data_IF_713459337380
#
_entry.id   IF_713459337380
#
_cell.length_a   1.000
_cell.length_b   1.000
_cell.length_c   1.000
_cell.angle_alpha   90.00
_cell.angle_beta   90.00
_cell.angle_gamma   90.00
#
_symmetry.space_group_name_H-M   'P 1'
#
loop_
_entity.id
_entity.type
_entity.pdbx_description
1 polymer ?
#
# COMPACT_ATOMS: atom_id res chain seq x y z
N UNK A 1 8.65 -17.79 -13.29
CA UNK A 1 8.48 -17.35 -11.97
C UNK A 1 10.13 -16.18 -13.19
N UNK A 2 9.81 -14.81 -13.08
CA UNK A 2 10.68 -13.63 -13.75
C UNK A 2 12.38 -14.46 -13.15
N UNK A 3 12.60 -14.59 -14.27
CA UNK A 3 13.95 -14.60 -14.56
C UNK A 3 14.58 -13.38 -13.57
N UNK A 4 15.91 -13.44 -12.68
CA UNK A 4 16.19 -12.69 -11.95
C UNK A 4 17.04 -11.32 -13.33
N UNK A 5 17.47 -11.81 -14.16
CA UNK A 5 17.87 -11.19 -15.18
C UNK A 5 16.54 -9.72 -15.88
N UNK A 6 15.54 -10.48 -15.86
CA UNK A 6 14.21 -9.44 -16.42
C UNK A 6 13.97 -8.86 -15.11
N UNK A 7 14.20 -8.63 -13.97
CA UNK A 7 13.56 -7.46 -12.94
C UNK A 7 14.03 -6.19 -13.35
N UNK A 8 15.58 -5.67 -13.56
CA UNK A 8 16.17 -4.48 -13.78
C UNK A 8 14.84 -3.66 -15.03
N UNK A 9 14.95 -4.50 -16.24
CA UNK A 9 14.33 -3.96 -17.12
C UNK A 9 12.89 -4.14 -16.91
N UNK A 10 12.13 -4.85 -15.98
CA UNK A 10 10.51 -5.00 -15.50
C UNK A 10 10.37 -3.43 -14.97
N UNK A 11 11.49 -3.32 -14.04
CA UNK A 11 11.25 -2.49 -12.90
C UNK A 11 11.52 -0.81 -13.79
N UNK A 12 12.18 -1.03 -14.68
CA UNK A 12 12.41 0.31 -15.22
C UNK A 12 11.38 1.07 -16.18
N UNK A 13 10.44 -0.62 -16.11
CA UNK A 13 9.51 0.24 -17.52
C UNK A 13 8.32 0.51 -16.51
N UNK A 14 7.73 -0.33 -15.57
CA UNK A 14 6.88 -0.37 -14.86
C UNK A 14 6.98 1.44 -14.27
N UNK A 15 8.02 2.19 -13.68
CA UNK A 15 8.35 3.84 -13.48
C UNK A 15 8.59 4.30 -14.10
N UNK A 16 8.85 4.00 -15.79
CA UNK A 16 8.28 5.07 -17.12
C UNK A 16 6.73 4.79 -16.83
N UNK A 17 6.45 3.45 -17.03
CA UNK A 17 5.28 3.55 -17.58
C UNK A 17 4.02 4.89 -15.88
N UNK A 18 4.51 4.90 -14.77
CA UNK A 18 4.18 5.47 -13.58
C UNK A 18 4.56 7.11 -14.10
N UNK A 19 5.56 7.21 -14.31
CA UNK A 19 5.86 8.17 -14.78
C UNK A 19 4.90 9.15 -16.29
N UNK A 20 4.69 8.40 -17.02
CA UNK A 20 3.42 8.94 -18.35
C UNK A 20 2.31 9.11 -17.49
N UNK A 21 1.81 8.65 -16.59
CA UNK A 21 0.69 8.77 -16.19
C UNK A 21 0.10 10.25 -15.19
N UNK A 22 -1.33 10.51 -15.76
CA UNK A 22 -1.79 11.81 -15.00
C UNK A 22 -1.45 11.61 -13.60
N UNK A 23 -0.89 12.40 -12.69
CA UNK A 23 -0.55 12.48 -11.12
C UNK A 23 0.62 11.59 -10.81
N UNK A 24 2.04 11.64 -11.92
CA UNK A 24 3.03 11.04 -11.41
C UNK A 24 3.71 11.28 -10.18
N UNK A 25 3.73 12.02 -9.35
CA UNK A 25 4.18 12.37 -8.18
C UNK A 25 3.67 11.51 -7.33
N UNK A 26 2.26 11.97 -7.31
CA UNK A 26 1.81 11.01 -6.13
C UNK A 26 1.56 9.39 -6.31
N UNK A 27 1.41 8.68 -7.70
CA UNK A 27 1.64 7.12 -8.07
C UNK A 27 3.49 6.60 -7.76
N UNK A 28 4.11 7.87 -8.17
CA UNK A 28 5.32 7.00 -7.42
C UNK A 28 5.35 7.44 -5.92
N UNK A 29 5.11 8.13 -5.53
CA UNK A 29 5.27 8.78 -3.68
C UNK A 29 4.39 7.45 -3.35
N UNK A 30 3.02 7.05 -3.87
CA UNK A 30 2.39 5.40 -2.93
C UNK A 30 3.56 4.58 -3.04
N UNK A 31 3.89 4.69 -4.04
CA UNK A 31 5.07 3.41 -4.42
C UNK A 31 6.14 3.25 -3.56
N UNK A 32 6.63 4.19 -3.18
CA UNK A 32 7.83 4.54 -2.92
C UNK A 32 7.49 4.36 -1.06
N UNK A 33 6.82 5.90 -0.56
CA UNK A 33 6.94 6.40 0.87
C UNK A 33 5.73 5.65 1.58
N UNK A 34 5.05 4.54 0.75
CA UNK A 34 3.33 4.41 0.99
C UNK A 34 2.21 4.91 1.07
N UNK A 35 1.17 3.90 0.98
CA UNK A 35 -0.14 4.90 0.88
C UNK A 35 -0.66 6.09 2.08
N UNK A 36 -1.89 6.39 1.89
CA UNK A 36 -2.38 6.92 2.72
C UNK A 36 -2.86 6.53 3.93
N UNK A 37 -2.33 6.87 5.14
CA UNK A 37 -2.83 6.14 6.31
C UNK A 37 -3.95 6.98 7.19
N UNK A 38 -4.88 6.31 6.75
CA UNK A 38 -6.07 6.71 8.17
C UNK A 38 -5.95 6.87 9.48
N UNK A 39 -6.23 8.41 9.95
CA UNK A 39 -5.91 8.71 11.41
C UNK A 39 -7.01 7.97 11.91
N UNK A 40 -6.91 8.56 13.36
CA UNK A 40 -7.46 7.68 14.78
C UNK A 40 -8.00 9.28 14.87
N UNK A 41 -9.33 9.09 14.60
CA UNK A 41 -10.23 10.72 15.08
C UNK A 41 -11.07 10.54 16.60
N UNK A 42 -11.22 11.94 17.04
CA UNK A 42 -12.39 11.31 18.19
C UNK A 42 -13.83 11.63 17.66
N UNK A 43 -14.20 10.86 18.16
CA UNK A 43 -16.36 10.42 18.00
C UNK A 43 -16.94 12.06 17.80
N UNK A 44 -17.79 12.75 16.75
CA UNK A 44 -17.90 13.80 16.91
C UNK A 44 -18.99 13.41 17.99
N UNK A 45 -18.91 14.21 19.45
CA UNK A 45 -19.51 14.88 20.71
C UNK A 45 -20.76 15.11 20.19
N UNK A 46 -22.22 14.74 21.11
CA UNK A 46 -23.29 14.73 21.21
C UNK A 46 -23.38 16.37 21.84
N UNK A 47 -23.22 17.39 21.13
CA UNK A 47 -23.69 18.52 21.78
C UNK A 47 -24.39 18.82 22.70
N UNK A 48 -25.23 17.81 23.00
CA UNK A 48 -26.64 18.61 23.72
C UNK A 48 -26.51 17.54 25.41
N UNK A 49 -25.67 17.02 26.11
CA UNK A 49 -24.88 16.35 27.32
C UNK A 49 -23.87 16.72 28.23
N UNK A 50 -24.95 17.72 29.33
CA UNK A 50 -24.21 18.09 30.20
C UNK A 50 -23.03 17.22 31.30
N UNK A 51 -23.01 15.52 30.56
CA UNK A 51 -21.99 15.16 31.53
C UNK A 51 -20.93 14.64 30.70
N UNK A 52 -19.98 14.35 31.56
CA UNK A 52 -18.59 14.21 30.92
C UNK A 52 -18.40 12.97 30.18
N UNK A 53 -18.71 13.29 28.89
CA UNK A 53 -18.63 11.82 27.93
C UNK A 53 -17.37 11.37 27.74
N UNK A 54 -16.80 10.05 27.94
CA UNK A 54 -15.60 9.75 27.67
C UNK A 54 -15.13 10.00 26.21
N UNK A 55 -14.16 10.78 25.73
CA UNK A 55 -14.09 10.92 24.11
C UNK A 55 -13.79 9.84 24.09
N UNK A 56 -14.39 8.80 23.31
CA UNK A 56 -14.43 7.40 22.22
C UNK A 56 -13.59 8.32 21.08
N UNK A 57 -12.85 7.01 20.50
CA UNK A 57 -12.11 7.91 19.35
C UNK A 57 -12.20 6.00 17.92
N UNK A 58 -12.70 6.96 16.68
CA UNK A 58 -12.65 5.99 16.02
C UNK A 58 -11.58 6.09 14.71
N UNK A 59 -11.61 5.18 14.05
CA UNK A 59 -10.87 5.09 12.35
C UNK A 59 -11.09 5.92 11.39
N UNK A 60 -10.64 6.89 10.92
CA UNK A 60 -11.33 7.86 9.81
C UNK A 60 -12.26 7.17 8.40
N UNK A 61 -13.07 7.59 8.77
CA UNK A 61 -13.73 6.64 7.42
C UNK A 61 -14.03 7.15 6.09
N UNK A 62 -14.12 6.96 5.09
CA UNK A 62 -14.05 7.64 3.33
C UNK A 62 -15.43 8.88 3.61
N UNK A 63 -15.91 9.10 4.40
CA UNK A 63 -16.96 10.16 4.30
C UNK A 63 -16.84 11.37 5.03
N UNK A 64 -15.35 11.28 6.22
CA UNK A 64 -14.65 12.08 6.87
C UNK A 64 -13.69 12.51 6.28
N UNK A 65 -13.11 11.80 5.29
CA UNK A 65 -11.78 11.77 4.03
C UNK A 65 -11.97 13.95 4.15
N UNK A 66 -11.06 14.40 3.57
CA UNK A 66 -10.79 15.67 3.27
C UNK A 66 -10.74 15.34 1.35
N UNK A 67 -11.06 16.14 0.73
CA UNK A 67 -10.75 15.86 -1.13
C UNK A 67 -9.11 16.07 -1.02
N UNK A 68 -8.59 16.27 -0.34
CA UNK A 68 -6.85 15.73 -0.64
C UNK A 68 -6.67 14.71 0.22
N UNK A 69 -7.00 13.75 0.89
CA UNK A 69 -7.07 12.63 1.22
C UNK A 69 -7.35 11.47 0.54
N UNK A 70 -8.96 12.16 0.16
CA UNK A 70 -9.67 11.21 -1.04
C UNK A 70 -8.64 11.01 -2.21
N UNK A 71 -8.16 12.17 -2.52
CA UNK A 71 -7.39 11.80 -4.21
C UNK A 71 -6.07 11.23 -3.51
N UNK A 72 -5.43 11.13 -2.41
CA UNK A 72 -4.58 10.73 -2.36
C UNK A 72 -4.84 8.76 -1.94
N UNK A 73 -6.12 8.43 -1.75
CA UNK A 73 -6.70 7.17 -1.22
C UNK A 73 -6.58 6.89 -3.08
N UNK A 74 -7.45 7.31 -4.11
CA UNK A 74 -7.70 7.21 -5.45
C UNK A 74 -6.03 6.97 -6.22
N UNK A 75 -5.02 7.69 -5.59
CA UNK A 75 -4.29 7.40 -6.31
C UNK A 75 -3.21 6.60 -5.88
N UNK A 76 -3.74 6.01 -4.80
CA UNK A 76 -2.47 4.30 -4.07
C UNK A 76 -3.71 3.66 -4.84
N UNK A 77 -4.68 3.74 -5.17
CA UNK A 77 -5.31 2.89 -5.73
C UNK A 77 -4.95 2.71 -7.05
N UNK A 78 -4.12 3.73 -7.57
CA UNK A 78 -3.64 3.42 -9.27
C UNK A 78 -2.48 3.23 -8.90
N UNK A 79 -2.16 3.46 -7.84
CA UNK A 79 -0.62 3.13 -8.01
C UNK A 79 -0.60 1.64 -8.09
N UNK A 80 -1.33 0.81 -6.95
CA UNK A 80 -1.83 -0.60 -7.16
C UNK A 80 -1.78 -1.21 -8.64
N UNK A 81 -2.81 -0.45 -9.00
CA UNK A 81 -3.30 -1.23 -10.30
C UNK A 81 -1.88 -1.00 -11.26
N UNK A 82 -1.26 -0.18 -11.01
CA UNK A 82 -0.39 0.38 -12.10
C UNK A 82 0.74 -1.05 -12.14
N UNK A 83 0.97 -1.18 -10.59
CA UNK A 83 1.98 -2.26 -10.26
C UNK A 83 1.54 -3.87 -10.98
N UNK A 84 0.59 -3.93 -10.55
CA UNK A 84 -0.59 -5.02 -11.10
C UNK A 84 -0.49 -5.25 -12.66
N UNK A 85 -0.83 -3.79 -13.45
CA UNK A 85 -0.46 -4.56 -14.87
C UNK A 85 0.74 -4.42 -15.09
N UNK A 86 1.85 -4.35 -14.53
CA UNK A 86 2.97 -4.60 -14.95
C UNK A 86 4.12 -5.96 -14.81
N UNK A 87 2.57 -6.49 -13.69
CA UNK A 87 3.39 -7.85 -13.24
C UNK A 87 2.90 -9.05 -13.97
N UNK A 88 3.58 -10.36 -14.74
CA UNK A 88 3.49 -10.88 -14.84
C UNK A 88 3.04 -12.09 -14.19
N UNK A 89 1.97 -12.86 -14.55
CA UNK A 89 0.67 -13.64 -13.77
C UNK A 89 1.48 -14.40 -12.36
N UNK A 90 2.60 -15.14 -13.05
CA UNK A 90 2.94 -16.33 -12.29
C UNK A 90 3.73 -15.48 -10.98
N UNK A 91 3.80 -13.92 -10.59
CA UNK A 91 3.53 -13.13 -9.56
C UNK A 91 2.92 -12.81 -8.58
N UNK A 92 1.46 -13.11 -9.04
CA UNK A 92 0.21 -12.70 -8.61
C UNK A 92 -0.28 -13.64 -7.53
N UNK A 93 0.15 -14.73 -6.73
CA UNK A 93 0.07 -15.50 -5.89
C UNK A 93 1.37 -15.47 -4.78
N UNK A 94 2.38 -14.42 -5.24
CA UNK A 94 3.62 -14.42 -4.29
C UNK A 94 2.88 -12.70 -3.41
N UNK A 95 1.88 -12.20 -4.19
CA UNK A 95 1.95 -10.76 -3.99
C UNK A 95 -0.01 -10.63 -3.42
N UNK A 96 -0.35 -11.39 -3.28
CA UNK A 96 -2.11 -11.62 -3.12
C UNK A 96 -2.69 -11.18 -1.60
N UNK A 97 -1.17 -11.17 -0.98
CA UNK A 97 -1.53 -10.86 0.64
C UNK A 97 -0.84 -9.37 0.56
N UNK A 98 -0.56 -9.10 -0.47
CA UNK A 98 -0.44 -7.31 -0.49
C UNK A 98 -1.46 -6.59 -0.66
N UNK A 99 -1.65 -5.43 0.64
CA UNK A 99 -2.96 -4.80 0.03
C UNK A 99 -2.04 -3.08 -0.28
N UNK A 100 -0.97 -2.69 -0.47
CA UNK A 100 -0.56 -1.28 -0.70
C UNK A 100 0.52 -2.07 -2.15
N UNK A 101 0.89 -0.20 -2.31
CA UNK A 101 2.05 -0.27 -3.98
C UNK A 101 2.71 -0.64 -3.59
N UNK A 102 3.28 -0.18 -2.34
CA UNK A 102 4.57 -0.30 -1.90
C UNK A 102 4.91 -1.88 -0.86
N UNK A 103 4.01 -2.36 -0.88
CA UNK A 103 4.08 -3.94 0.00
C UNK A 103 4.54 -4.64 -1.36
N UNK A 104 3.47 -5.05 -2.36
CA UNK A 104 3.55 -5.24 -3.94
C UNK A 104 4.95 -4.74 -4.64
N UNK A 105 5.34 -3.64 -3.78
CA UNK A 105 6.87 -3.13 -5.34
C UNK A 105 7.92 -4.28 -4.30
N UNK A 106 7.64 -4.03 -2.90
CA UNK A 106 8.86 -4.71 -1.54
C UNK A 106 8.96 -6.19 -1.97
N UNK A 107 7.36 -6.67 -1.89
CA UNK A 107 7.69 -8.09 -2.09
C UNK A 107 8.20 -8.65 -3.38
N UNK A 108 8.06 -7.64 -4.25
CA UNK A 108 8.54 -8.31 -5.53
C UNK A 108 10.03 -8.39 -5.78
N UNK A 109 10.32 -6.86 -5.52
CA UNK A 109 12.43 -6.58 -5.24
C UNK A 109 12.57 -7.45 -4.48
N UNK A 110 12.19 -8.21 -3.02
CA UNK A 110 12.80 -9.16 -2.23
C UNK A 110 12.35 -10.57 -3.06
N UNK A 111 11.63 -10.75 -3.78
CA UNK A 111 12.14 -12.40 -4.51
C UNK A 111 13.05 -12.32 -5.75
N UNK A 112 13.34 -10.78 -6.29
CA UNK A 112 14.08 -10.85 -7.70
C UNK A 112 15.55 -10.46 -6.90
N UNK A 113 16.11 -10.32 -5.88
CA UNK A 113 17.09 -10.33 -5.32
C UNK A 113 17.41 -11.28 -4.62
N UNK A 114 16.74 -12.30 -4.46
CA UNK A 114 16.75 -13.77 -4.05
C UNK A 114 17.63 -13.50 -2.44
N UNK A 115 16.70 -12.73 -1.70
CA UNK A 115 16.35 -13.25 0.02
C UNK A 115 15.82 -14.49 0.34
N UNK A 116 16.71 -14.92 1.08
CA UNK A 116 16.52 -16.21 1.83
C UNK A 116 14.56 -15.89 2.25
N UNK A 117 13.72 -16.96 1.59
CA UNK A 117 12.71 -16.44 2.42
C UNK A 117 12.22 -17.16 3.55
N UNK A 118 13.16 -17.87 4.38
CA UNK A 118 13.40 -18.54 5.63
C UNK A 118 13.75 -17.41 6.82
N UNK A 119 13.50 -16.32 6.32
CA UNK A 119 13.87 -15.52 7.36
C UNK A 119 12.61 -14.58 8.42
N UNK A 120 11.49 -14.39 7.54
CA UNK A 120 10.57 -13.74 7.73
C UNK A 120 9.10 -14.49 7.95
N UNK A 121 9.23 -15.71 7.71
CA UNK A 121 8.07 -16.68 7.73
C UNK A 121 8.28 -17.14 9.36
N UNK A 122 9.48 -17.23 10.09
CA UNK A 122 10.06 -18.15 10.87
C UNK A 122 9.54 -16.75 12.85
N UNK A 123 9.43 -15.21 11.97
CA UNK A 123 8.83 -14.29 12.61
C UNK A 123 7.10 -14.88 13.14
N UNK A 124 6.20 -14.99 11.75
CA UNK A 124 5.00 -15.74 11.68
C UNK A 124 4.71 -16.22 12.74
N UNK A 125 5.18 -17.34 13.10
CA UNK A 125 5.30 -18.51 13.61
C UNK A 125 5.69 -18.27 15.50
N UNK A 126 6.16 -17.91 15.78
CA UNK A 126 6.41 -16.97 17.29
C UNK A 126 5.78 -15.82 17.44
N UNK A 127 4.51 -15.56 17.39
CA UNK A 127 3.30 -14.67 17.90
C UNK A 127 2.56 -15.67 18.02
N UNK A 128 2.32 -17.11 17.90
CA UNK A 128 1.47 -18.03 18.26
C UNK A 128 1.50 -18.98 18.91
N UNK A 129 2.49 -18.80 19.76
CA UNK A 129 2.64 -19.92 20.94
C UNK A 129 2.53 -18.94 22.34
#
# INVERSE_FOLDING_TARGET
>A
MLNKENYVPWSSRLLRYAKSRPNEKFIHNSIINGPYVRRMIPEPGDTNHEVPVTKTFHVQTDYELTEKELKQVEVDDQAIQTILLGLPEDIYAAVDSCETAQEIWLRVQQMMKGSDIGIQEKKAKLFNE
#
